data_IF_781962003645
#
_entry.id   IF_781962003645
#
_cell.length_a   1.000
_cell.length_b   1.000
_cell.length_c   1.000
_cell.angle_alpha   90.00
_cell.angle_beta   90.00
_cell.angle_gamma   90.00
#
_symmetry.space_group_name_H-M   'P 1'
#
loop_
_entity.id
_entity.type
_entity.pdbx_description
1 polymer ?
#
# COMPACT_ATOMS: atom_id res chain seq x y z
N UNK A 1 9.68 25.07 46.48
CA UNK A 1 8.55 24.14 45.54
C UNK A 1 9.08 22.67 44.92
N UNK A 2 8.07 21.60 44.60
CA UNK A 2 8.42 20.61 43.85
C UNK A 2 9.35 20.73 42.91
N UNK A 3 10.43 20.38 42.25
CA UNK A 3 10.87 20.68 41.05
C UNK A 3 10.21 20.70 40.01
N UNK A 4 10.18 21.72 39.17
CA UNK A 4 9.64 21.24 37.87
C UNK A 4 9.88 19.59 37.15
N UNK A 5 8.87 19.14 37.20
CA UNK A 5 9.04 17.80 35.97
C UNK A 5 9.86 18.74 34.63
N UNK A 6 10.86 18.37 34.31
CA UNK A 6 10.97 18.61 33.30
C UNK A 6 11.47 17.75 32.36
N UNK A 7 11.11 17.50 31.14
CA UNK A 7 11.39 16.11 30.16
C UNK A 7 12.72 16.83 29.98
N UNK A 8 13.61 15.65 29.89
CA UNK A 8 15.08 15.22 29.05
C UNK A 8 14.79 16.11 27.57
N UNK A 9 15.96 16.79 27.61
CA UNK A 9 16.12 17.08 26.18
C UNK A 9 16.46 16.15 25.23
N UNK A 10 15.45 16.57 23.98
CA UNK A 10 15.63 15.02 22.91
C UNK A 10 16.69 16.21 21.55
N UNK A 11 18.04 15.58 21.82
CA UNK A 11 18.83 16.28 20.71
C UNK A 11 18.76 15.55 19.35
N UNK A 12 17.78 14.73 19.04
CA UNK A 12 17.46 14.46 17.50
C UNK A 12 17.80 12.94 17.20
N UNK A 13 18.17 12.82 15.84
CA UNK A 13 18.85 11.62 15.18
C UNK A 13 19.84 12.22 14.39
N UNK A 14 20.92 10.91 15.03
CA UNK A 14 22.22 10.62 14.73
C UNK A 14 22.32 9.48 13.59
N UNK A 15 23.47 10.25 12.92
CA UNK A 15 24.08 9.28 12.10
C UNK A 15 24.82 7.92 12.48
N UNK A 16 24.53 6.67 12.20
CA UNK A 16 25.97 5.65 12.80
C UNK A 16 27.23 6.00 13.09
N UNK A 17 28.02 5.86 13.98
CA UNK A 17 29.24 6.08 14.26
C UNK A 17 29.87 7.68 14.46
N UNK A 18 28.80 8.55 14.63
CA UNK A 18 28.87 10.02 14.80
C UNK A 18 29.02 9.86 16.15
N UNK A 19 29.40 11.69 16.58
CA UNK A 19 29.50 11.69 17.62
C UNK A 19 28.63 12.59 18.31
N UNK A 20 27.87 12.07 19.54
CA UNK A 20 27.00 13.02 20.18
C UNK A 20 27.82 13.89 21.03
N UNK A 21 27.05 15.32 21.43
CA UNK A 21 27.30 16.35 22.09
C UNK A 21 26.58 16.78 23.59
N UNK A 22 26.78 16.88 24.40
CA UNK A 22 25.68 16.70 25.38
C UNK A 22 25.84 17.81 26.47
N UNK A 23 25.00 18.21 26.78
CA UNK A 23 25.49 19.82 27.23
C UNK A 23 24.63 19.86 28.45
N UNK A 24 24.25 20.29 29.83
CA UNK A 24 23.66 20.58 31.18
C UNK A 24 24.35 21.52 31.78
N UNK A 25 23.40 22.51 32.20
CA UNK A 25 24.04 23.23 33.69
C UNK A 25 23.57 22.91 34.91
N UNK A 26 23.68 23.78 35.94
CA UNK A 26 23.63 23.02 37.07
C UNK A 26 23.37 24.14 38.57
N UNK A 27 22.58 24.38 38.88
CA UNK A 27 22.16 25.65 39.46
C UNK A 27 22.16 25.06 41.13
N UNK A 28 22.70 26.10 42.56
CA UNK A 28 22.33 25.80 43.75
C UNK A 28 20.26 26.36 44.05
N UNK A 29 20.01 25.83 44.89
CA UNK A 29 19.12 26.51 45.94
C UNK A 29 18.51 27.84 45.56
N UNK A 30 19.35 28.60 44.86
CA UNK A 30 19.16 29.69 44.75
C UNK A 30 19.25 30.69 43.66
N UNK A 31 19.06 29.09 42.64
CA UNK A 31 19.44 29.34 40.96
C UNK A 31 20.40 30.17 40.42
N UNK A 32 21.48 29.91 41.32
CA UNK A 32 23.02 30.71 41.22
C UNK A 32 23.92 29.70 40.40
N UNK A 33 24.69 29.74 39.05
CA UNK A 33 25.32 28.44 38.36
C UNK A 33 26.46 28.19 39.22
N UNK A 34 26.70 26.58 39.85
CA UNK A 34 27.54 25.93 40.64
C UNK A 34 28.42 24.92 39.70
N UNK A 35 29.53 25.34 40.41
CA UNK A 35 30.41 23.89 39.73
C UNK A 35 29.80 22.36 40.33
N UNK A 36 29.38 21.42 39.68
CA UNK A 36 29.01 20.07 40.06
C UNK A 36 30.87 19.67 40.48
N UNK A 37 30.79 18.56 41.39
CA UNK A 37 31.96 17.83 41.74
C UNK A 37 31.48 16.10 41.80
N UNK A 38 32.47 15.64 41.33
CA UNK A 38 32.49 14.14 41.33
C UNK A 38 32.09 13.56 39.97
N UNK A 39 31.68 14.43 39.05
CA UNK A 39 32.08 13.75 37.84
C UNK A 39 32.86 12.79 36.73
N UNK A 40 32.78 11.35 36.48
CA UNK A 40 33.61 10.73 35.80
C UNK A 40 33.04 10.20 35.00
N UNK A 41 33.69 9.65 34.03
CA UNK A 41 32.95 8.97 32.83
C UNK A 41 32.42 7.68 33.03
N UNK A 42 32.16 7.13 34.00
CA UNK A 42 31.61 6.30 35.04
C UNK A 42 30.37 6.79 35.44
N UNK A 43 29.59 7.68 35.31
CA UNK A 43 28.97 8.44 36.08
C UNK A 43 27.57 8.41 34.87
N UNK A 44 28.42 8.05 33.65
CA UNK A 44 27.39 8.47 32.75
C UNK A 44 26.89 6.98 31.97
N UNK A 45 25.41 7.20 32.27
CA UNK A 45 24.53 5.84 31.74
C UNK A 45 24.01 5.59 30.92
N UNK A 46 23.91 4.92 29.96
CA UNK A 46 23.14 5.03 28.56
C UNK A 46 22.39 3.77 28.33
N UNK A 47 21.25 4.27 28.44
CA UNK A 47 19.67 3.00 28.08
C UNK A 47 19.68 2.92 26.83
N UNK A 48 19.46 1.59 26.36
CA UNK A 48 19.00 1.75 24.70
C UNK A 48 17.17 1.19 24.80
N UNK A 49 16.27 1.77 23.77
CA UNK A 49 15.17 1.75 23.78
C UNK A 49 14.73 1.78 25.66
N UNK A 50 13.60 0.93 25.79
CA UNK A 50 12.92 0.68 27.23
C UNK A 50 13.46 -0.38 28.27
N UNK A 51 15.36 -0.49 27.42
CA UNK A 51 15.64 -1.14 28.35
C UNK A 51 16.30 -0.90 29.66
N UNK A 52 15.92 -1.47 30.67
CA UNK A 52 16.63 -1.25 32.15
C UNK A 52 18.34 -1.44 32.21
N UNK A 53 18.80 -2.30 31.36
CA UNK A 53 20.34 -2.40 31.67
C UNK A 53 21.17 -1.44 30.50
N UNK A 54 21.85 -0.95 31.28
CA UNK A 54 22.58 0.44 31.01
C UNK A 54 23.76 -0.81 29.51
N UNK A 55 24.37 0.42 29.21
CA UNK A 55 25.77 -0.37 28.63
C UNK A 55 26.84 -0.39 29.42
N UNK A 56 27.12 -1.51 29.03
CA UNK A 56 27.91 -2.66 30.04
C UNK A 56 29.87 -1.80 30.21
N UNK A 57 29.99 -0.61 29.04
CA UNK A 57 31.30 -0.07 28.95
C UNK A 57 31.07 1.56 28.73
N UNK A 58 31.94 2.04 29.50
CA UNK A 58 31.95 3.21 29.06
C UNK A 58 33.00 4.06 27.92
N UNK A 59 33.70 2.95 27.30
CA UNK A 59 34.49 3.41 25.98
C UNK A 59 33.87 4.39 25.06
N UNK A 60 34.08 5.24 24.47
CA UNK A 60 33.73 6.13 23.53
C UNK A 60 32.97 7.33 24.35
N UNK A 61 33.07 6.98 26.06
CA UNK A 61 32.46 8.79 26.65
C UNK A 61 34.10 9.73 27.03
N UNK A 62 33.91 10.51 26.41
CA UNK A 62 34.62 11.59 26.82
C UNK A 62 34.34 12.94 27.80
N UNK A 63 34.55 13.56 28.91
CA UNK A 63 33.69 14.57 29.16
C UNK A 63 34.77 15.91 28.88
N UNK A 64 33.60 16.55 28.38
CA UNK A 64 33.95 17.66 27.18
C UNK A 64 34.13 18.67 28.40
N UNK A 65 35.61 18.78 28.68
CA UNK A 65 36.02 19.59 29.94
C UNK A 65 37.61 19.47 29.69
N UNK A 66 37.98 20.72 30.07
CA UNK A 66 39.82 20.83 30.04
C UNK A 66 40.34 21.25 31.15
N UNK A 67 39.63 21.34 32.23
CA UNK A 67 40.09 21.46 33.68
C UNK A 67 39.69 20.71 34.68
N UNK A 68 38.95 19.82 34.70
CA UNK A 68 38.38 18.48 35.22
C UNK A 68 36.90 18.74 35.91
N UNK A 69 36.12 19.78 35.78
CA UNK A 69 34.49 20.11 35.76
C UNK A 69 33.93 20.72 34.78
N UNK A 70 33.84 21.72 34.95
CA UNK A 70 33.40 23.11 34.09
C UNK A 70 34.02 23.49 32.55
N UNK A 71 33.04 23.90 31.72
CA UNK A 71 33.63 24.23 30.01
C UNK A 71 34.19 25.82 30.09
N UNK A 72 35.16 25.45 29.86
CA UNK A 72 35.93 26.97 29.53
C UNK A 72 35.53 27.82 30.88
N UNK A 73 35.95 27.33 32.35
CA UNK A 73 36.26 27.81 33.29
C UNK A 73 34.36 28.57 33.97
N UNK A 74 33.58 28.58 33.21
CA UNK A 74 31.81 28.56 32.70
C UNK A 74 31.47 27.94 34.09
N UNK A 75 31.51 28.41 35.59
CA UNK A 75 31.02 27.47 36.53
C UNK A 75 29.49 27.19 36.39
N UNK A 76 29.40 25.89 36.53
CA UNK A 76 27.94 25.59 36.26
C UNK A 76 27.46 24.66 34.95
N UNK A 77 28.44 25.65 34.34
CA UNK A 77 28.34 24.54 32.64
C UNK A 77 29.54 22.99 32.48
N UNK A 78 28.09 22.26 32.08
CA UNK A 78 28.92 20.85 32.19
C UNK A 78 28.58 20.38 30.44
N UNK A 79 29.65 19.27 29.81
CA UNK A 79 29.12 18.45 29.03
C UNK A 79 30.14 16.78 29.08
N UNK A 80 29.56 16.35 27.89
CA UNK A 80 29.54 14.86 28.08
C UNK A 80 29.74 14.74 25.92
N UNK A 81 30.89 14.28 25.71
CA UNK A 81 30.65 13.41 23.88
C UNK A 81 30.87 11.98 24.06
N UNK A 82 29.67 11.69 23.32
CA UNK A 82 30.04 9.74 22.85
C UNK A 82 30.05 9.79 21.71
N UNK A 83 31.15 8.55 21.48
CA UNK A 83 31.37 8.31 20.18
C UNK A 83 30.88 7.03 20.00
N UNK A 84 29.89 7.35 18.78
CA UNK A 84 28.25 6.03 18.27
C UNK A 84 29.33 5.15 17.64
N UNK A 85 30.57 5.00 17.40
CA UNK A 85 31.80 4.20 16.74
C UNK A 85 32.29 3.39 17.58
N UNK A 86 32.29 3.42 18.62
CA UNK A 86 32.83 2.81 19.91
C UNK A 86 31.81 1.18 19.97
N UNK A 87 32.51 -0.10 19.66
CA UNK A 87 31.82 -1.23 19.71
C UNK A 87 32.29 -1.76 20.95
N UNK A 88 32.52 -1.18 22.27
CA UNK A 88 33.31 -2.70 23.18
C UNK A 88 31.60 -3.00 24.35
N UNK A 89 30.63 -2.66 23.63
CA UNK A 89 29.72 -3.39 23.92
C UNK A 89 29.13 -3.63 22.55
N UNK A 90 29.18 -4.51 22.17
CA UNK A 90 28.70 -4.95 20.76
C UNK A 90 27.55 -5.40 20.49
N UNK A 91 27.28 -4.07 19.28
CA UNK A 91 25.54 -3.82 19.26
C UNK A 91 25.32 -3.07 19.61
N UNK A 92 25.73 -2.77 20.28
CA UNK A 92 24.58 -1.70 21.51
C UNK A 92 24.57 -0.20 20.85
N UNK A 93 25.15 0.44 20.16
CA UNK A 93 25.01 1.34 19.57
C UNK A 93 24.52 0.84 18.11
N UNK A 94 22.99 0.78 17.42
CA UNK A 94 22.53 0.15 16.52
C UNK A 94 21.46 1.25 15.92
N UNK A 95 21.47 1.28 14.21
CA UNK A 95 20.71 1.80 13.88
C UNK A 95 18.94 1.63 14.27
N UNK A 96 18.02 2.31 13.88
CA UNK A 96 16.74 2.35 14.39
C UNK A 96 16.34 2.11 16.20
N UNK A 97 17.04 2.48 16.53
CA UNK A 97 17.08 2.49 17.93
C UNK A 97 17.06 3.71 19.00
N UNK A 98 15.98 4.14 20.16
CA UNK A 98 16.36 5.64 20.70
C UNK A 98 17.29 4.88 22.47
N UNK A 99 17.63 6.15 22.43
CA UNK A 99 19.08 6.01 23.68
C UNK A 99 18.47 7.24 24.52
N UNK A 100 18.43 6.80 25.97
CA UNK A 100 18.15 7.85 26.67
C UNK A 100 19.64 8.16 27.68
N UNK A 101 19.99 9.08 27.64
CA UNK A 101 21.52 9.08 28.93
C UNK A 101 21.70 10.08 30.36
N UNK A 102 22.28 9.08 30.84
CA UNK A 102 21.48 9.70 32.43
C UNK A 102 23.06 9.93 33.23
N UNK A 103 22.83 10.87 34.05
CA UNK A 103 24.17 11.56 34.73
C UNK A 103 23.58 10.64 35.87
N UNK A 104 24.45 9.88 36.54
CA UNK A 104 24.50 9.14 38.11
C UNK A 104 25.65 10.02 39.08
N UNK A 105 25.06 9.63 40.13
CA UNK A 105 25.25 10.66 41.35
C UNK A 105 26.61 11.20 41.56
N UNK A 106 26.30 12.92 40.73
CA UNK A 106 27.00 13.74 40.72
C UNK A 106 26.91 14.52 42.17
N UNK A 107 27.58 15.44 42.64
CA UNK A 107 27.36 16.68 43.86
C UNK A 107 27.21 17.86 43.17
N UNK A 108 26.09 18.45 43.58
CA UNK A 108 25.66 19.60 43.39
C UNK A 108 25.69 20.07 44.51
N UNK A 109 25.91 21.67 44.82
CA UNK A 109 25.02 22.31 46.00
C UNK A 109 25.33 21.49 47.65
N UNK A 110 26.22 20.38 47.65
CA UNK A 110 26.79 19.64 48.82
C UNK A 110 25.63 18.38 48.47
N UNK A 111 24.50 18.55 47.82
CA UNK A 111 23.10 17.29 47.65
C UNK A 111 24.00 16.39 46.48
N UNK A 112 23.49 14.81 46.75
CA UNK A 112 23.83 14.09 45.45
C UNK A 112 22.49 14.23 44.62
N UNK A 113 22.90 13.99 43.38
CA UNK A 113 22.04 14.30 42.22
C UNK A 113 21.65 13.53 41.11
N UNK A 114 20.50 12.76 40.55
CA UNK A 114 20.77 12.26 38.96
C UNK A 114 19.59 12.80 38.77
N UNK A 115 20.30 12.99 37.22
CA UNK A 115 18.89 13.12 36.36
C UNK A 115 19.42 12.90 34.79
N UNK A 116 18.35 12.84 33.80
CA UNK A 116 18.54 12.30 32.66
C UNK A 116 19.14 13.75 31.97
N UNK A 117 20.04 13.56 31.41
CA UNK A 117 21.09 14.74 30.70
C UNK A 117 20.19 14.67 29.20
N UNK A 118 19.97 13.97 28.51
CA UNK A 118 19.55 13.68 27.34
C UNK A 118 18.92 12.16 26.63
N UNK A 119 18.14 12.89 25.86
CA UNK A 119 17.60 11.75 24.73
C UNK A 119 18.01 11.81 23.28
N UNK A 120 18.42 10.90 22.35
CA UNK A 120 18.69 10.73 21.15
C UNK A 120 18.64 9.51 20.64
N UNK A 121 18.56 9.73 19.05
CA UNK A 121 18.24 8.32 17.98
C UNK A 121 19.37 8.23 17.10
N UNK A 122 19.48 6.80 16.80
CA UNK A 122 20.43 5.88 15.78
C UNK A 122 20.18 6.11 14.39
N UNK A 123 19.73 6.74 13.47
CA UNK A 123 19.34 6.63 11.99
C UNK A 123 17.69 5.89 12.33
N UNK A 124 17.00 6.08 13.81
CA UNK A 124 15.78 5.58 14.23
C UNK A 124 14.31 6.92 13.31
N UNK A 125 14.99 7.96 13.06
CA UNK A 125 14.24 9.21 12.30
C UNK A 125 14.72 9.34 10.46
N UNK A 126 15.30 8.58 10.50
CA UNK A 126 16.24 8.84 9.40
C UNK A 126 15.45 7.94 7.91
N UNK A 127 14.75 7.35 8.36
CA UNK A 127 13.59 6.91 7.32
C UNK A 127 12.32 8.23 7.46
N UNK A 128 12.52 9.25 8.04
CA UNK A 128 11.19 10.30 7.85
C UNK A 128 11.62 11.51 7.25
N UNK A 129 13.00 11.51 6.63
CA UNK A 129 12.86 12.68 5.16
C UNK A 129 12.33 12.14 4.50
N UNK A 130 11.49 12.61 3.63
CA UNK A 130 9.93 12.61 2.91
C UNK A 130 10.79 11.99 1.81
N UNK A 131 9.71 11.53 0.87
CA UNK A 131 9.54 10.61 -0.50
C UNK A 131 10.60 11.12 -1.14
N UNK A 132 12.10 11.08 -0.99
CA UNK A 132 13.09 11.35 -1.38
C UNK A 132 13.06 13.05 -2.18
N UNK A 133 14.08 13.34 -2.88
CA UNK A 133 13.91 15.07 -3.36
C UNK A 133 14.34 14.78 -4.93
N UNK A 134 14.92 13.70 -5.12
CA UNK A 134 15.39 12.82 -6.71
C UNK A 134 14.29 12.44 -7.40
N UNK A 135 13.99 13.54 -8.52
CA UNK A 135 13.13 12.83 -9.51
C UNK A 135 13.27 11.64 -10.53
N UNK A 136 12.64 10.78 -10.29
CA UNK A 136 13.25 8.97 -11.08
C UNK A 136 12.06 9.09 -11.67
N UNK A 137 12.34 8.33 -13.13
CA UNK A 137 11.00 8.17 -13.52
C UNK A 137 11.40 6.17 -14.44
N UNK A 138 10.25 5.80 -13.94
CA UNK A 138 10.03 4.60 -14.03
C UNK A 138 9.27 4.48 -15.39
N UNK A 139 9.50 3.48 -16.00
CA UNK A 139 8.65 3.37 -17.89
C UNK A 139 8.91 1.51 -17.44
N UNK A 140 7.32 1.11 -17.32
CA UNK A 140 6.64 -0.22 -17.54
C UNK A 140 6.58 -0.62 -18.88
N UNK A 141 6.90 -1.58 -19.49
CA UNK A 141 6.36 -2.18 -20.51
C UNK A 141 5.88 -3.50 -20.91
N UNK A 142 5.51 -4.22 -21.66
CA UNK A 142 5.40 -5.30 -22.08
C UNK A 142 6.95 -6.15 -22.42
N UNK A 143 6.58 -7.32 -21.97
CA UNK A 143 7.66 -8.26 -22.48
C UNK A 143 8.54 -8.00 -23.81
N UNK A 144 7.26 -7.86 -24.57
CA UNK A 144 7.56 -7.73 -26.07
C UNK A 144 8.03 -5.46 -26.31
N UNK A 145 8.15 -5.15 -25.36
CA UNK A 145 8.64 -3.30 -25.70
C UNK A 145 7.96 -2.44 -25.40
N UNK A 146 6.18 -2.99 -25.58
CA UNK A 146 5.57 -1.72 -25.46
C UNK A 146 4.86 -0.99 -24.03
N UNK A 147 4.93 -0.05 -24.29
CA UNK A 147 4.37 0.84 -23.05
C UNK A 147 2.91 0.45 -22.70
N UNK A 148 2.77 0.12 -20.96
CA UNK A 148 1.77 -0.02 -20.20
C UNK A 148 1.13 0.86 -19.66
N UNK A 149 -0.47 1.40 -19.71
CA UNK A 149 -0.63 2.19 -19.34
C UNK A 149 -1.65 1.66 -18.44
N UNK A 150 -1.73 2.47 -17.03
CA UNK A 150 -2.77 2.33 -16.17
C UNK A 150 -2.09 1.57 -14.95
N UNK A 151 -1.13 1.21 -14.70
CA UNK A 151 -0.32 -0.03 -14.39
C UNK A 151 -0.24 0.90 -12.95
N UNK A 152 -0.47 0.38 -11.80
CA UNK A 152 -0.58 0.66 -10.43
C UNK A 152 0.91 0.45 -9.83
N UNK A 153 1.97 1.46 -9.66
CA UNK A 153 3.46 0.82 -9.64
C UNK A 153 3.78 1.44 -7.79
N UNK A 154 4.14 0.71 -7.24
CA UNK A 154 4.78 1.64 -5.96
C UNK A 154 5.86 0.72 -5.66
N UNK A 155 7.03 1.51 -5.14
CA UNK A 155 8.27 1.12 -4.95
C UNK A 155 8.72 0.80 -3.44
N UNK A 156 9.32 0.10 -2.66
CA UNK A 156 9.56 -0.31 -0.91
C UNK A 156 11.32 -0.57 -1.30
N UNK A 157 12.18 0.01 -0.37
CA UNK A 157 13.91 0.12 0.04
C UNK A 157 13.62 -1.89 0.51
N UNK A 158 12.77 -3.16 0.57
CA UNK A 158 12.96 -4.14 1.04
C UNK A 158 11.87 -4.60 -0.11
N UNK A 159 12.58 -6.15 -0.39
CA UNK A 159 11.66 -6.47 -1.10
C UNK A 159 10.19 -7.06 -0.65
N UNK A 160 9.61 -6.79 0.56
CA UNK A 160 8.34 -6.88 1.02
C UNK A 160 7.18 -6.12 0.36
N UNK A 161 6.29 -6.91 0.23
CA UNK A 161 4.96 -6.25 -0.67
C UNK A 161 4.30 -5.20 -0.04
N UNK A 162 4.24 -5.42 1.57
CA UNK A 162 4.02 -4.53 2.53
C UNK A 162 4.89 -3.03 2.51
N UNK A 163 4.26 -1.92 2.18
CA UNK A 163 4.45 -0.65 2.52
C UNK A 163 4.84 -0.44 0.91
N UNK A 164 4.96 1.42 1.28
CA UNK A 164 5.45 2.07 -0.47
C UNK A 164 6.31 3.45 0.06
N UNK A 165 7.27 3.45 -0.16
CA UNK A 165 8.58 4.37 0.27
C UNK A 165 7.64 5.93 -0.58
N UNK A 166 7.13 5.66 -1.75
CA UNK A 166 6.77 7.27 -2.35
C UNK A 166 4.97 6.88 -2.49
N UNK A 167 4.28 6.30 -2.11
CA UNK A 167 2.93 6.22 -2.13
C UNK A 167 3.01 5.07 -3.76
N UNK A 168 1.69 4.85 -3.71
CA UNK A 168 1.07 3.67 -5.18
C UNK A 168 0.84 5.27 -6.26
N UNK A 169 1.58 5.17 -7.46
CA UNK A 169 1.04 6.09 -8.57
C UNK A 169 0.67 5.09 -9.94
N UNK A 170 0.27 5.69 -10.45
CA UNK A 170 -0.54 5.16 -12.12
C UNK A 170 0.20 5.65 -12.98
N UNK A 171 0.71 4.39 -13.92
CA UNK A 171 2.09 4.63 -15.43
C UNK A 171 0.63 5.61 -16.23
N UNK A 172 0.95 6.43 -16.48
CA UNK A 172 0.55 7.09 -18.10
C UNK A 172 0.41 6.77 -19.15
N UNK A 173 -0.18 7.61 -20.30
CA UNK A 173 -0.46 6.70 -21.67
C UNK A 173 1.46 5.91 -22.27
N UNK A 174 2.61 6.67 -22.32
CA UNK A 174 3.85 6.03 -22.39
C UNK A 174 3.92 5.45 -20.96
N UNK A 175 3.26 4.64 -20.16
CA UNK A 175 3.63 3.81 -19.51
C UNK A 175 4.81 4.14 -18.17
N UNK A 176 4.90 5.42 -18.49
CA UNK A 176 5.53 6.53 -17.21
C UNK A 176 4.95 6.53 -15.99
N UNK A 177 5.85 6.81 -15.13
CA UNK A 177 5.44 6.94 -13.59
C UNK A 177 6.70 7.49 -12.68
N UNK A 178 6.46 8.86 -12.25
CA UNK A 178 7.44 9.41 -11.83
C UNK A 178 7.55 9.78 -10.13
N UNK A 179 8.53 9.21 -9.47
CA UNK A 179 8.85 9.48 -7.96
C UNK A 179 9.78 10.22 -7.46
N UNK A 180 9.78 10.38 -6.40
CA UNK A 180 10.94 11.02 -5.89
C UNK A 180 10.65 10.21 -5.01
N UNK A 181 12.71 10.02 -5.18
CA UNK A 181 13.14 9.17 -4.38
C UNK A 181 14.75 9.56 -4.17
N UNK A 182 15.21 8.03 -2.78
CA UNK A 182 16.66 8.91 -2.70
C UNK A 182 17.31 8.08 -3.62
N UNK A 183 19.05 8.12 -3.67
CA UNK A 183 19.71 7.24 -4.25
C UNK A 183 19.95 6.44 -3.17
N UNK A 184 19.59 4.86 -3.32
CA UNK A 184 19.38 3.73 -3.64
C UNK A 184 19.02 2.47 -4.18
N UNK A 185 18.50 1.58 -4.24
CA UNK A 185 17.94 0.10 -4.30
C UNK A 185 16.66 0.00 -4.33
N UNK A 186 16.04 0.19 -4.78
CA UNK A 186 14.48 -0.28 -4.67
C UNK A 186 13.60 -1.43 -5.34
N UNK A 187 12.99 -2.08 -4.93
CA UNK A 187 12.13 -3.04 -5.19
C UNK A 187 10.56 -2.51 -6.29
N UNK A 188 10.62 -3.07 -7.47
CA UNK A 188 9.54 -2.53 -8.08
C UNK A 188 7.88 -3.31 -7.75
N UNK A 189 7.10 -3.24 -7.27
CA UNK A 189 5.64 -3.63 -7.48
C UNK A 189 4.50 -3.01 -8.31
N UNK A 190 3.87 -3.79 -8.89
CA UNK A 190 3.17 -3.07 -9.91
C UNK A 190 1.83 -4.46 -9.99
N UNK A 191 0.39 -3.23 -10.17
CA UNK A 191 -1.30 -4.36 -10.19
C UNK A 191 -1.52 -3.69 -11.63
N UNK A 192 -2.39 -4.16 -12.07
CA UNK A 192 -2.88 -4.22 -13.28
C UNK A 192 -3.85 -5.33 -13.60
N UNK A 193 -5.19 -5.29 -13.96
CA UNK A 193 -6.04 -6.37 -13.76
C UNK A 193 -5.63 -7.09 -15.56
N UNK A 194 -5.14 -7.91 -15.50
CA UNK A 194 -5.44 -8.80 -16.84
C UNK A 194 -3.65 -8.73 -17.31
N UNK A 195 -2.79 -8.29 -16.44
CA UNK A 195 -1.51 -7.93 -16.50
C UNK A 195 -0.70 -9.08 -15.51
N UNK A 196 0.64 -9.95 -15.61
CA UNK A 196 1.37 -10.54 -14.45
C UNK A 196 2.28 -9.89 -14.22
N UNK A 197 3.46 -9.06 -13.71
CA UNK A 197 4.26 -8.89 -13.57
C UNK A 197 5.68 -9.29 -13.43
N UNK A 198 6.52 -9.62 -13.57
CA UNK A 198 7.95 -10.30 -13.22
C UNK A 198 8.28 -9.41 -12.08
N UNK A 199 9.42 -10.23 -10.73
CA UNK A 199 9.87 -9.34 -9.99
C UNK A 199 11.13 -8.60 -10.59
N UNK A 200 10.94 -7.21 -10.61
CA UNK A 200 12.05 -6.63 -10.92
C UNK A 200 12.73 -5.29 -9.39
N UNK A 201 13.83 -4.70 -9.49
CA UNK A 201 14.35 -3.72 -9.13
C UNK A 201 14.84 -3.14 -9.71
N UNK A 202 15.14 -1.64 -9.21
CA UNK A 202 16.49 -0.95 -9.80
C UNK A 202 17.41 0.03 -8.79
N UNK A 203 18.52 0.50 -9.11
CA UNK A 203 18.98 1.21 -8.32
C UNK A 203 19.34 2.72 -8.73
N UNK A 204 18.43 3.83 -8.36
CA UNK A 204 19.01 5.16 -8.20
C UNK A 204 20.20 6.02 -7.95
N UNK A 205 20.95 6.89 -9.24
CA UNK A 205 21.95 7.44 -8.10
C UNK A 205 21.90 8.69 -8.96
N UNK A 206 22.85 9.50 -9.18
CA UNK A 206 23.38 10.60 -9.46
C UNK A 206 23.73 10.56 -11.11
N UNK A 207 22.81 10.77 -12.11
CA UNK A 207 22.76 10.77 -13.44
C UNK A 207 22.27 9.40 -13.85
N UNK A 208 21.55 8.75 -12.90
CA UNK A 208 20.77 7.17 -13.30
C UNK A 208 19.80 7.65 -12.15
N UNK A 209 18.57 8.11 -12.98
CA UNK A 209 17.54 8.45 -13.06
C UNK A 209 16.00 8.37 -13.69
N UNK A 210 16.60 7.59 -14.40
CA UNK A 210 15.39 6.51 -15.82
C UNK A 210 15.62 5.80 -15.99
N UNK A 211 14.52 4.73 -15.88
CA UNK A 211 14.62 3.42 -15.88
C UNK A 211 13.53 2.77 -16.27
N UNK A 212 13.94 2.05 -17.70
CA UNK A 212 12.70 1.31 -17.93
C UNK A 212 12.06 -0.19 -17.82
N UNK A 213 11.48 -0.90 -17.60
CA UNK A 213 11.09 -2.60 -17.35
C UNK A 213 10.23 -3.23 -17.94
N UNK A 214 10.84 -4.10 -18.68
CA UNK A 214 10.10 -5.13 -19.35
C UNK A 214 9.53 -6.35 -18.82
N UNK A 215 8.60 -5.84 -17.91
CA UNK A 215 8.50 -6.88 -16.86
C UNK A 215 7.07 -7.13 -16.67
N UNK A 216 6.10 -6.71 -17.57
CA UNK A 216 4.48 -6.75 -17.29
C UNK A 216 4.66 -7.91 -18.86
N UNK A 217 3.68 -9.21 -18.30
CA UNK A 217 3.21 -10.18 -19.27
C UNK A 217 1.52 -10.17 -19.46
N UNK A 218 1.46 -9.44 -20.35
CA UNK A 218 -0.42 -9.75 -20.22
C UNK A 218 -1.09 -10.92 -20.21
N UNK A 219 -1.65 -11.23 -19.36
CA UNK A 219 -2.42 -12.41 -19.01
C UNK A 219 -3.03 -12.59 -19.80
N UNK A 220 -4.00 -13.23 -20.87
CA UNK A 220 -4.24 -13.80 -21.84
C UNK A 220 -5.46 -13.98 -20.91
N UNK A 221 -6.70 -12.71 -20.58
CA UNK A 221 -7.90 -13.30 -19.91
C UNK A 221 -7.88 -14.52 -20.23
N UNK A 222 -7.97 -15.28 -19.36
CA UNK A 222 -7.55 -16.67 -20.35
C UNK A 222 -8.30 -17.18 -21.71
N UNK A 223 -7.41 -17.05 -22.30
CA UNK A 223 -7.89 -17.22 -23.55
C UNK A 223 -8.63 -18.54 -24.02
N UNK A 224 -9.82 -18.52 -24.01
CA UNK A 224 -10.55 -19.94 -24.57
C UNK A 224 -9.83 -20.80 -25.38
N UNK A 225 -8.97 -20.91 -25.28
CA UNK A 225 -7.58 -21.30 -25.73
C UNK A 225 -7.94 -23.04 -26.04
N UNK A 226 -9.62 -22.92 -25.90
CA UNK A 226 -10.32 -24.22 -26.17
C UNK A 226 -11.30 -23.59 -27.22
N UNK A 227 -11.49 -21.99 -27.43
CA UNK A 227 -12.60 -21.69 -28.11
C UNK A 227 -11.86 -20.35 -29.27
N UNK A 228 -11.01 -20.40 -29.90
CA UNK A 228 -10.63 -19.60 -30.89
C UNK A 228 -11.79 -19.59 -31.64
N UNK A 229 -12.25 -20.94 -31.97
CA UNK A 229 -13.60 -20.48 -32.89
C UNK A 229 -15.12 -20.13 -31.81
N UNK A 230 -16.06 -19.62 -32.08
CA UNK A 230 -17.16 -18.99 -31.43
C UNK A 230 -18.00 -19.86 -31.39
N UNK A 231 -18.47 -19.84 -30.47
CA UNK A 231 -19.29 -20.86 -29.39
C UNK A 231 -20.26 -21.48 -30.58
N UNK A 232 -20.54 -20.89 -31.66
CA UNK A 232 -21.23 -21.45 -32.56
C UNK A 232 -20.25 -22.34 -33.48
N UNK A 233 -19.28 -22.13 -33.80
CA UNK A 233 -18.08 -22.31 -34.71
C UNK A 233 -17.86 -23.80 -33.84
N UNK A 234 -17.31 -23.53 -32.56
CA UNK A 234 -17.36 -25.62 -31.78
C UNK A 234 -18.74 -26.04 -31.48
N UNK A 235 -19.60 -25.65 -31.15
CA UNK A 235 -20.76 -26.39 -31.17
C UNK A 235 -20.84 -27.32 -32.75
N UNK A 236 -20.90 -26.66 -33.86
CA UNK A 236 -21.24 -27.25 -35.01
C UNK A 236 -19.71 -28.18 -35.19
N UNK A 237 -19.19 -28.03 -34.64
CA UNK A 237 -17.75 -28.85 -34.55
C UNK A 237 -17.69 -30.45 -33.97
N UNK A 238 -18.51 -29.98 -32.58
CA UNK A 238 -18.98 -31.05 -31.57
C UNK A 238 -20.11 -32.26 -32.09
N UNK A 239 -20.94 -31.42 -32.80
CA UNK A 239 -22.32 -31.84 -33.24
C UNK A 239 -21.77 -32.71 -34.55
N UNK A 240 -20.81 -32.28 -35.44
CA UNK A 240 -20.29 -33.11 -36.52
C UNK A 240 -19.61 -34.31 -35.96
N UNK A 241 -18.94 -34.14 -34.88
CA UNK A 241 -18.00 -35.41 -33.99
C UNK A 241 -18.89 -36.25 -33.50
N UNK A 242 -19.82 -35.88 -33.00
CA UNK A 242 -21.06 -36.87 -32.02
C UNK A 242 -21.67 -37.53 -33.04
N UNK A 243 -21.99 -36.85 -33.96
CA UNK A 243 -22.63 -37.87 -35.61
C UNK A 243 -22.11 -38.03 -36.76
N UNK A 244 -20.56 -38.18 -36.47
CA UNK A 244 -20.27 -38.96 -37.99
C UNK A 244 -19.77 -38.47 -38.75
N UNK A 245 -20.10 -37.21 -39.04
CA UNK A 245 -20.72 -35.65 -40.39
C UNK A 245 -19.17 -36.52 -40.98
N UNK A 246 -19.27 -36.47 -42.42
CA UNK A 246 -18.15 -36.22 -42.95
C UNK A 246 -17.28 -34.76 -43.50
N UNK A 247 -16.10 -34.13 -43.13
CA UNK A 247 -15.68 -33.07 -43.57
C UNK A 247 -15.89 -32.73 -44.96
N UNK A 248 -15.66 -33.69 -46.10
CA UNK A 248 -15.68 -33.97 -47.21
C UNK A 248 -17.05 -34.28 -47.93
N UNK A 249 -18.17 -33.41 -48.70
CA UNK A 249 -19.11 -33.76 -49.01
C UNK A 249 -20.38 -33.49 -47.14
N UNK A 250 -20.22 -32.84 -46.10
CA UNK A 250 -21.13 -33.11 -44.96
C UNK A 250 -22.87 -33.20 -46.03
N UNK A 251 -23.48 -33.29 -44.97
CA UNK A 251 -24.13 -34.02 -45.36
C UNK A 251 -25.57 -33.06 -44.89
N UNK A 252 -25.11 -31.98 -43.92
CA UNK A 252 -25.61 -30.95 -43.13
C UNK A 252 -24.83 -29.57 -43.07
N UNK A 253 -25.42 -28.54 -44.04
CA UNK A 253 -24.55 -27.17 -44.06
C UNK A 253 -24.63 -26.73 -42.72
N UNK A 254 -23.70 -25.95 -43.20
CA UNK A 254 -23.10 -25.49 -41.18
C UNK A 254 -24.32 -24.17 -40.77
N UNK A 255 -25.50 -23.51 -41.51
CA UNK A 255 -26.73 -22.68 -41.47
C UNK A 255 -27.43 -23.76 -41.11
N UNK A 256 -27.87 -25.51 -41.25
CA UNK A 256 -28.54 -25.89 -40.74
C UNK A 256 -28.40 -26.37 -39.43
N UNK A 257 -26.85 -26.54 -39.27
CA UNK A 257 -26.63 -27.30 -38.12
C UNK A 257 -26.98 -25.65 -36.93
N UNK A 258 -26.10 -24.77 -37.16
CA UNK A 258 -26.91 -23.74 -36.25
C UNK A 258 -28.60 -23.42 -35.85
N UNK A 259 -29.40 -23.39 -36.81
CA UNK A 259 -30.54 -23.26 -36.82
C UNK A 259 -31.39 -24.42 -35.76
N UNK A 260 -30.75 -25.87 -35.77
CA UNK A 260 -31.31 -26.67 -34.94
C UNK A 260 -30.62 -26.30 -33.27
N UNK A 261 -29.38 -26.09 -33.52
CA UNK A 261 -28.45 -25.51 -31.70
C UNK A 261 -29.16 -24.33 -31.35
N UNK A 262 -29.74 -23.16 -32.31
CA UNK A 262 -30.34 -21.81 -31.70
C UNK A 262 -31.98 -22.38 -30.99
N UNK A 263 -32.63 -23.57 -31.91
CA UNK A 263 -33.77 -24.05 -31.66
C UNK A 263 -33.77 -25.00 -30.15
N UNK A 264 -32.60 -25.64 -30.09
CA UNK A 264 -32.07 -26.28 -28.51
C UNK A 264 -31.84 -25.46 -27.86
N UNK A 265 -30.89 -24.19 -27.69
CA UNK A 265 -30.57 -23.01 -26.76
C UNK A 265 -31.46 -22.39 -25.90
N UNK A 266 -33.19 -22.83 -26.02
CA UNK A 266 -33.93 -21.78 -25.34
C UNK A 266 -34.44 -23.31 -24.49
N UNK A 267 -34.30 -24.50 -25.18
CA UNK A 267 -34.82 -25.83 -24.24
C UNK A 267 -33.63 -25.98 -23.13
N UNK A 268 -32.55 -25.80 -23.23
CA UNK A 268 -31.55 -25.78 -22.29
C UNK A 268 -31.13 -24.82 -21.20
N UNK A 269 -31.37 -23.50 -21.68
CA UNK A 269 -31.94 -22.89 -20.69
C UNK A 269 -32.86 -22.55 -19.47
N UNK A 270 -34.07 -22.98 -20.26
CA UNK A 270 -35.28 -23.70 -19.77
C UNK A 270 -34.46 -24.74 -18.68
N UNK A 271 -34.37 -25.37 -18.98
CA UNK A 271 -33.86 -26.68 -18.09
C UNK A 271 -32.45 -26.46 -17.29
N UNK A 272 -31.69 -25.66 -17.56
CA UNK A 272 -30.81 -24.84 -16.45
C UNK A 272 -31.28 -24.06 -15.71
N UNK A 273 -32.24 -23.24 -16.41
CA UNK A 273 -32.98 -22.08 -15.13
C UNK A 273 -34.35 -22.73 -13.95
N UNK A 274 -34.75 -24.15 -14.49
CA UNK A 274 -35.41 -24.99 -13.58
C UNK A 274 -34.74 -25.76 -12.48
N UNK A 275 -33.21 -26.38 -13.24
CA UNK A 275 -32.01 -26.67 -11.75
C UNK A 275 -31.65 -25.63 -11.05
N UNK A 276 -31.44 -24.75 -11.25
CA UNK A 276 -30.91 -23.26 -11.06
C UNK A 276 -31.22 -23.11 -9.64
N UNK A 277 -30.77 -22.85 -8.55
CA UNK A 277 -31.44 -22.11 -7.62
C UNK A 277 -30.80 -20.28 -7.72
N UNK A 278 -30.32 -19.64 -8.98
CA UNK A 278 -29.53 -18.33 -9.00
C UNK A 278 -29.97 -18.81 -10.59
N UNK A 279 -31.68 -18.35 -11.38
CA UNK A 279 -31.76 -18.01 -12.84
C UNK A 279 -31.03 -17.38 -13.36
N UNK A 280 -30.58 -17.82 -14.42
CA UNK A 280 -29.56 -17.07 -15.67
C UNK A 280 -30.26 -16.51 -16.10
N UNK A 281 -30.31 -14.36 -15.51
CA UNK A 281 -31.17 -13.31 -15.81
C UNK A 281 -30.30 -12.75 -16.68
N UNK A 282 -31.43 -12.19 -18.00
CA UNK A 282 -30.46 -11.18 -18.24
C UNK A 282 -30.93 -9.58 -18.46
N UNK A 283 -30.04 -9.14 -18.18
CA UNK A 283 -30.00 -7.57 -18.00
C UNK A 283 -30.21 -6.92 -19.12
N UNK A 284 -31.36 -6.10 -19.47
CA UNK A 284 -31.36 -4.82 -20.06
C UNK A 284 -31.90 -3.47 -20.19
N UNK A 285 -30.74 -2.95 -20.44
CA UNK A 285 -30.78 -1.68 -19.60
C UNK A 285 -31.20 -0.64 -20.88
N UNK A 286 -33.02 0.17 -20.09
CA UNK A 286 -33.75 1.34 -20.76
C UNK A 286 -33.95 2.42 -20.35
N UNK A 287 -33.30 3.37 -20.86
CA UNK A 287 -33.65 4.89 -20.78
C UNK A 287 -34.85 4.99 -20.83
N UNK A 288 -35.86 5.80 -20.11
CA UNK A 288 -36.95 5.85 -20.37
C UNK A 288 -36.70 7.32 -20.21
N UNK A 289 -37.45 7.29 -21.98
CA UNK A 289 -38.06 8.79 -22.23
C UNK A 289 -39.38 9.10 -21.78
N UNK A 290 -39.39 11.02 -21.52
CA UNK A 290 -39.92 11.58 -20.74
C UNK A 290 -41.39 11.83 -21.67
N UNK A 291 -42.42 11.55 -21.11
CA UNK A 291 -43.51 11.70 -21.96
C UNK A 291 -44.22 10.03 -22.63
N UNK A 292 -43.08 9.07 -22.08
CA UNK A 292 -43.68 7.76 -22.79
C UNK A 292 -44.15 7.02 -21.81
N UNK A 293 -45.32 6.28 -21.74
CA UNK A 293 -46.46 5.58 -20.64
C UNK A 293 -45.82 3.73 -20.80
N UNK A 294 -45.60 3.42 -22.27
CA UNK A 294 -45.67 2.10 -22.06
C UNK A 294 -44.16 1.93 -23.25
N UNK A 295 -43.54 0.67 -22.89
CA UNK A 295 -42.60 -0.40 -23.53
C UNK A 295 -42.82 -1.54 -24.16
N UNK A 296 -42.73 -1.97 -25.04
CA UNK A 296 -43.03 -3.06 -25.68
C UNK A 296 -41.49 -3.92 -25.00
N UNK A 297 -41.70 -5.40 -24.29
CA UNK A 297 -40.78 -5.83 -24.05
C UNK A 297 -39.99 -7.03 -25.14
N UNK A 298 -39.27 -7.40 -25.51
CA UNK A 298 -39.04 -8.15 -26.32
C UNK A 298 -39.75 -9.69 -26.22
N UNK A 299 -40.27 -10.13 -27.07
CA UNK A 299 -41.11 -11.22 -27.17
C UNK A 299 -40.29 -12.49 -26.73
N UNK A 300 -38.82 -12.33 -26.52
CA UNK A 300 -37.88 -13.81 -26.09
C UNK A 300 -37.67 -13.52 -24.77
N UNK A 301 -38.63 -12.76 -23.87
CA UNK A 301 -38.46 -12.05 -22.25
C UNK A 301 -39.70 -13.20 -21.60
N UNK A 302 -40.09 -14.37 -21.40
CA UNK A 302 -40.45 -15.03 -20.58
C UNK A 302 -41.52 -14.37 -19.13
N UNK A 303 -40.07 -13.84 -18.15
CA UNK A 303 -40.71 -13.32 -16.99
C UNK A 303 -39.62 -12.76 -17.04
N UNK A 304 -39.82 -12.18 -16.24
CA UNK A 304 -39.46 -10.21 -15.55
C UNK A 304 -39.03 -10.23 -14.03
N UNK A 305 -37.81 -10.80 -13.81
CA UNK A 305 -37.96 -10.94 -12.20
C UNK A 305 -37.56 -9.87 -11.25
N UNK A 306 -37.63 -8.67 -11.89
CA UNK A 306 -37.50 -7.52 -11.07
C UNK A 306 -36.99 -5.85 -12.16
N UNK A 307 -37.65 -4.96 -11.98
CA UNK A 307 -36.87 -3.73 -12.74
C UNK A 307 -36.45 -2.74 -11.55
N UNK A 308 -35.34 -2.28 -11.78
CA UNK A 308 -34.68 -1.54 -10.90
C UNK A 308 -33.69 0.06 -11.35
N UNK A 309 -33.82 0.42 -10.39
CA UNK A 309 -33.13 1.88 -10.78
C UNK A 309 -31.80 1.75 -11.53
N UNK A 310 -31.49 2.42 -12.72
CA UNK A 310 -29.85 2.42 -12.94
C UNK A 310 -28.75 3.38 -12.09
N UNK A 311 -29.16 4.03 -11.10
CA UNK A 311 -28.69 5.04 -10.61
C UNK A 311 -27.52 4.08 -9.31
N UNK A 312 -26.92 4.98 -8.60
CA UNK A 312 -25.59 4.48 -7.37
C UNK A 312 -26.73 3.95 -6.10
N UNK A 313 -28.05 3.84 -5.95
CA UNK A 313 -28.74 3.33 -5.33
C UNK A 313 -29.23 1.91 -5.47
N UNK A 314 -29.49 1.72 -6.50
CA UNK A 314 -30.02 0.29 -7.06
C UNK A 314 -31.15 -0.35 -6.28
N UNK A 315 -32.07 0.80 -6.50
CA UNK A 315 -33.38 0.10 -5.64
C UNK A 315 -34.37 -0.59 -6.76
N UNK A 316 -34.64 -1.72 -6.73
CA UNK A 316 -35.80 -2.33 -6.93
C UNK A 316 -37.30 -1.60 -6.80
N UNK A 317 -37.59 -1.14 -8.02
CA UNK A 317 -39.19 -0.53 -8.55
C UNK A 317 -39.64 -1.08 -8.86
N UNK A 318 -40.14 -2.91 -9.26
CA UNK A 318 -41.14 -3.54 -9.33
C UNK A 318 -41.27 -4.47 -8.83
N UNK A 319 -42.30 -4.97 -7.59
CA UNK A 319 -42.36 -6.57 -6.88
C UNK A 319 -43.30 -7.59 -8.14
N UNK A 320 -43.50 -8.82 -8.29
CA UNK A 320 -43.81 -9.49 -9.05
C UNK A 320 -45.03 -9.96 -7.58
N UNK A 321 -45.03 -9.52 -6.60
CA UNK A 321 -45.99 -9.54 -5.65
C UNK A 321 -47.39 -8.79 -5.45
N UNK A 322 -48.31 -8.91 -6.58
CA UNK A 322 -49.93 -8.76 -6.90
C UNK A 322 -50.47 -7.80 -5.11
N UNK A 323 -50.26 -6.53 -5.47
CA UNK A 323 -51.33 -5.67 -5.39
C UNK A 323 -51.56 -4.24 -5.87
N UNK A 324 -52.52 -4.22 -6.04
CA UNK A 324 -53.33 -2.17 -6.89
C UNK A 324 -53.18 -1.80 -5.82
N UNK A 325 -52.23 -1.97 -4.60
CA UNK A 325 -52.03 -1.12 -3.01
C UNK A 325 -50.60 -1.14 -3.08
N UNK A 326 -49.65 -1.25 -3.59
CA UNK A 326 -48.36 -1.29 -3.23
C UNK A 326 -47.92 -0.05 -2.83
N UNK A 327 -47.72 0.35 -1.72
CA UNK A 327 -47.35 2.01 -1.09
C UNK A 327 -45.64 2.61 -1.27
N UNK A 328 -45.35 1.32 -2.37
CA UNK A 328 -44.09 1.68 -2.82
C UNK A 328 -43.82 2.04 -4.36
N UNK A 329 -44.97 1.18 -5.21
CA UNK A 329 -44.82 1.32 -6.40
C UNK A 329 -46.44 1.77 -6.80
N UNK A 330 -46.53 3.04 -6.93
CA UNK A 330 -47.60 3.38 -7.93
C UNK A 330 -46.64 3.66 -9.37
N UNK A 331 -47.84 3.28 -10.13
CA UNK A 331 -47.59 3.82 -11.65
C UNK A 331 -47.05 2.72 -12.66
N UNK A 332 -46.41 1.45 -12.40
CA UNK A 332 -45.51 0.64 -13.15
C UNK A 332 -46.44 -0.43 -13.04
N UNK A 333 -46.96 -1.60 -14.04
CA UNK A 333 -47.33 -2.35 -14.27
C UNK A 333 -47.29 -3.30 -15.41
N UNK A 334 -47.39 -4.40 -15.56
CA UNK A 334 -47.26 -5.22 -16.78
C UNK A 334 -48.22 -6.10 -17.37
N UNK A 335 -48.90 -5.68 -18.72
CA UNK A 335 -49.72 -6.47 -19.52
C UNK A 335 -49.52 -6.94 -20.72
N UNK A 336 -49.87 -8.36 -20.44
CA UNK A 336 -49.30 -9.29 -21.55
C UNK A 336 -47.58 -8.89 -21.88
N UNK A 337 -46.99 -8.68 -23.48
CA UNK A 337 -45.60 -8.04 -23.19
C UNK A 337 -45.29 -6.58 -23.23
N UNK A 338 -45.87 -5.86 -22.57
CA UNK A 338 -45.90 -4.12 -22.70
C UNK A 338 -46.02 -3.61 -21.10
N UNK A 339 -44.85 -3.12 -20.60
CA UNK A 339 -44.54 -2.45 -19.10
C UNK A 339 -45.24 -1.20 -19.79
N UNK A 340 -46.00 -0.74 -18.81
CA UNK A 340 -46.60 0.66 -18.17
C UNK A 340 -45.67 1.25 -17.47
N UNK A 341 -45.89 2.47 -17.54
CA UNK A 341 -44.74 3.07 -16.63
C UNK A 341 -45.82 5.08 -16.30
#
# INVERSE_FOLDING_TARGET
>A
MPAPFSLPPNLGDYLAGSTVYIFWDTFNTSNTSVTQTGLAVTDIEIYKNASMTQRASDSGYTLIDTDGIDIDEATGCHGVSIDLSDNSDAGFYARGNDYMVMVNAVTIDSQTVRFCAATFSIENRAGRNGVGDYQVTLTIRTTGGTPVSGVSVWVNSSNLRSGSVAGTKVTDTNGQVVFNLEYTTYYIFCNLSGYTFASASFTSAEGSVSFTKDIATAVSAGSSAYYADSFLTRAIADVRESTDEPTNKAKYTDARIIEHLEKAYIIVLNEINRNSRTPAVAKVTKTVVTGTTAYVIPHTMSSIHGVYKTDTTGGKIFYDSRSKFNSLGRGIWIENQTLHI
#
